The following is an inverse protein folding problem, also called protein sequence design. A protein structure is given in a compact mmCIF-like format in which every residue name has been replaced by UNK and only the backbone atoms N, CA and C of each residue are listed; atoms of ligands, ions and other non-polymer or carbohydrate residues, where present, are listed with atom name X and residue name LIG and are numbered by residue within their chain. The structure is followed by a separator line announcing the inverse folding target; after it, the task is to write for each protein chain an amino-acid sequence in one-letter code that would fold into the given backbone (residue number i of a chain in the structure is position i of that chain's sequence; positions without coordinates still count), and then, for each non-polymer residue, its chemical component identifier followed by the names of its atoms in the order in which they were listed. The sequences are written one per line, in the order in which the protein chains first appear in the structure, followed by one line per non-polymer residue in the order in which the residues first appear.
data_IF_358233942962
#
_entry.id   IF_358233942962
#
_cell.length_a   1.000
_cell.length_b   1.000
_cell.length_c   1.000
_cell.angle_alpha   90.00
_cell.angle_beta   90.00
_cell.angle_gamma   90.00
#
_symmetry.space_group_name_H-M   'P 1'
#
loop_
_entity.id
_entity.type
_entity.pdbx_description
1 polymer ?
#
# COMPACT_ATOMS: atom_id res chain seq x y z
N UNK A 1 -18.26 -10.70 16.88
CA UNK A 1 -18.72 -11.79 16.03
C UNK A 1 -18.19 -13.03 15.68
N UNK A 2 -18.08 -14.26 15.95
CA UNK A 2 -16.76 -14.93 15.80
C UNK A 2 -17.64 -16.17 14.48
N UNK A 3 -16.76 -16.09 13.90
CA UNK A 3 -17.33 -16.73 12.24
C UNK A 3 -16.82 -18.37 12.05
N UNK A 4 -17.52 -19.36 12.48
CA UNK A 4 -17.58 -20.73 12.59
C UNK A 4 -16.92 -20.87 11.37
N UNK A 5 -15.76 -21.67 11.12
CA UNK A 5 -15.44 -21.89 9.63
C UNK A 5 -15.65 -23.58 8.96
N UNK A 6 -16.45 -23.30 7.94
CA UNK A 6 -16.60 -24.55 7.82
C UNK A 6 -15.71 -25.18 6.88
N UNK A 7 -15.33 -27.06 6.63
CA UNK A 7 -14.11 -26.64 5.79
C UNK A 7 -14.82 -27.03 3.95
N UNK A 8 -15.50 -26.50 3.61
CA UNK A 8 -15.72 -25.94 2.31
C UNK A 8 -15.53 -24.43 1.94
N UNK A 9 -15.60 -23.52 2.60
CA UNK A 9 -15.42 -22.16 2.73
C UNK A 9 -14.08 -21.42 2.12
N UNK A 10 -14.32 -20.90 0.80
CA UNK A 10 -12.86 -20.46 0.01
C UNK A 10 -12.45 -18.91 0.97
N UNK A 11 -11.49 -18.77 1.00
CA UNK A 11 -10.60 -17.83 1.35
C UNK A 11 -10.96 -16.53 1.40
N UNK A 12 -12.11 -16.06 0.14
CA UNK A 12 -12.72 -15.23 -0.09
C UNK A 12 -13.56 -14.48 0.33
N UNK A 13 -14.45 -16.09 0.96
CA UNK A 13 -15.62 -15.95 2.31
C UNK A 13 -14.93 -15.46 3.22
N UNK A 14 -13.42 -15.01 4.07
CA UNK A 14 -13.67 -14.86 5.27
C UNK A 14 -12.92 -13.07 5.51
N UNK A 15 -12.77 -12.30 4.16
CA UNK A 15 -12.31 -11.18 4.35
C UNK A 15 -12.52 -10.52 2.85
N UNK A 16 -12.80 -9.49 2.67
CA UNK A 16 -13.00 -8.06 1.79
C UNK A 16 -12.06 -8.20 0.86
N UNK A 17 -11.57 -8.44 -0.42
CA UNK A 17 -11.00 -7.97 -1.41
C UNK A 17 -10.47 -7.05 -2.11
N UNK A 18 -11.99 -7.22 -2.58
CA UNK A 18 -12.49 -6.17 -3.26
C UNK A 18 -11.79 -4.41 -2.77
N UNK A 19 -12.78 -4.89 -1.86
CA UNK A 19 -12.34 -3.31 -0.86
C UNK A 19 -10.95 -2.84 -0.55
N UNK A 20 -10.26 -4.04 0.00
CA UNK A 20 -8.11 -4.27 0.09
C UNK A 20 -8.04 -3.27 -0.93
N UNK A 21 -8.31 -4.40 -2.11
CA UNK A 21 -7.57 -3.21 -3.59
C UNK A 21 -8.40 -1.98 -3.89
N UNK A 22 -9.65 -1.99 -3.49
CA UNK A 22 -9.73 -0.41 -3.85
C UNK A 22 -9.43 0.58 -2.89
N UNK A 23 -8.80 0.03 -1.51
CA UNK A 23 -8.49 0.91 -0.14
C UNK A 23 -6.99 0.84 -0.66
N UNK A 24 -6.16 -0.11 -0.96
CA UNK A 24 -4.78 0.17 -1.54
C UNK A 24 -4.29 0.93 -2.86
N UNK A 25 -5.51 0.85 -3.39
CA UNK A 25 -5.27 1.95 -4.62
C UNK A 25 -5.44 3.59 -4.23
N UNK A 26 -6.32 3.58 -3.45
CA UNK A 26 -6.49 4.93 -2.84
C UNK A 26 -5.42 5.77 -1.99
N UNK A 27 -4.70 4.35 -1.26
CA UNK A 27 -3.28 4.43 -0.69
C UNK A 27 -2.31 4.63 -1.24
N UNK A 28 -2.05 4.31 -2.54
CA UNK A 28 -1.31 4.72 -3.60
C UNK A 28 -1.02 6.19 -3.96
N UNK A 29 -3.00 6.25 -4.16
CA UNK A 29 -2.79 8.20 -5.01
C UNK A 29 -2.58 8.78 -3.54
N UNK A 30 -2.62 8.68 -2.36
CA UNK A 30 -2.32 9.70 -1.29
C UNK A 30 -0.72 9.88 -1.27
N UNK A 31 -0.32 8.59 -1.32
CA UNK A 31 1.27 8.40 -1.47
C UNK A 31 1.99 9.37 -2.16
N UNK A 32 1.53 9.00 -3.12
CA UNK A 32 1.91 10.30 -4.20
C UNK A 32 1.82 11.66 -4.08
N UNK A 33 0.31 12.08 -3.62
CA UNK A 33 -0.15 13.36 -3.46
C UNK A 33 1.31 13.96 -2.15
N UNK A 34 1.81 12.72 -1.16
CA UNK A 34 2.37 12.98 -0.59
C UNK A 34 4.03 13.87 -0.61
N UNK A 35 4.24 12.91 -2.00
CA UNK A 35 5.38 12.87 -2.24
C UNK A 35 5.61 14.38 -2.77
N UNK A 36 4.18 15.15 -3.66
CA UNK A 36 4.43 16.31 -4.25
C UNK A 36 3.94 17.51 -3.17
N UNK A 37 3.36 17.28 -1.76
CA UNK A 37 3.14 18.52 -1.31
C UNK A 37 3.74 18.27 -0.07
N UNK A 38 4.73 17.52 0.46
CA UNK A 38 5.34 17.29 1.39
C UNK A 38 6.64 18.64 1.61
N UNK A 39 6.57 18.82 2.61
CA UNK A 39 7.95 19.96 3.41
C UNK A 39 9.36 19.00 3.59
N UNK A 40 10.23 19.15 2.72
CA UNK A 40 11.31 18.97 2.75
C UNK A 40 12.32 19.79 3.91
N UNK A 41 12.54 19.59 5.20
CA UNK A 41 12.85 20.49 5.74
C UNK A 41 14.71 21.27 5.84
N UNK A 42 15.19 20.32 4.71
CA UNK A 42 16.60 20.48 4.69
C UNK A 42 16.84 21.41 3.24
N UNK A 43 15.66 21.71 2.61
CA UNK A 43 15.32 22.29 1.52
C UNK A 43 16.13 23.96 1.85
N UNK A 44 17.44 24.34 1.05
CA UNK A 44 18.25 25.84 1.59
C UNK A 44 16.64 26.59 0.50
N UNK A 45 16.53 28.04 1.59
CA UNK A 45 15.44 29.10 0.83
C UNK A 45 16.72 30.11 1.24
N UNK A 46 16.82 30.38 -0.88
CA UNK A 46 17.98 31.75 -1.08
C UNK A 46 17.20 32.37 -1.83
N UNK A 47 16.95 34.07 -1.35
CA UNK A 47 16.75 35.17 -2.52
C UNK A 47 14.69 34.67 -2.10
N UNK A 48 14.03 34.20 -0.98
CA UNK A 48 12.61 33.71 -0.79
C UNK A 48 12.55 32.52 -1.78
N UNK A 49 13.43 31.59 -2.29
CA UNK A 49 12.97 30.39 -3.04
C UNK A 49 13.34 29.36 -2.91
N UNK A 50 12.84 28.22 -2.58
CA UNK A 50 12.95 26.90 -1.99
C UNK A 50 13.59 26.37 -2.95
N UNK A 51 15.11 25.90 -2.43
CA UNK A 51 16.10 25.34 -3.12
C UNK A 51 16.08 24.05 -2.75
N UNK A 52 15.61 22.61 -3.61
CA UNK A 52 15.12 21.23 -3.40
C UNK A 52 16.75 20.74 -3.07
N UNK A 53 16.88 20.59 -2.16
CA UNK A 53 18.23 19.41 -1.69
C UNK A 53 18.41 18.06 -1.64
N UNK A 54 18.84 17.04 -1.90
CA UNK A 54 19.22 15.63 -2.09
C UNK A 54 17.93 14.82 -2.00
N UNK A 55 17.67 15.17 -0.76
CA UNK A 55 16.20 14.25 -0.10
C UNK A 55 15.13 14.76 -1.58
N UNK A 56 14.55 15.97 -1.28
CA UNK A 56 13.65 16.26 -2.26
C UNK A 56 13.83 15.97 -3.74
N UNK A 57 14.86 15.85 -3.86
CA UNK A 57 15.21 15.41 -5.42
C UNK A 57 15.53 14.34 -5.87
N UNK A 58 15.82 13.49 -4.94
CA UNK A 58 15.41 12.00 -4.86
C UNK A 58 13.90 11.24 -4.66
N UNK A 59 13.55 12.06 -4.12
CA UNK A 59 11.86 11.71 -3.72
C UNK A 59 11.11 12.36 -4.78
N UNK A 60 11.28 13.32 -5.71
CA UNK A 60 10.21 13.65 -7.08
C UNK A 60 11.22 12.88 -8.11
N UNK A 61 12.63 12.40 -7.96
CA UNK A 61 12.89 11.54 -9.07
C UNK A 61 12.26 9.89 -9.01
N UNK A 62 12.68 9.59 -8.05
CA UNK A 62 11.94 7.98 -7.99
C UNK A 62 10.46 7.83 -7.57
N UNK A 63 10.34 8.78 -6.90
CA UNK A 63 8.69 8.42 -6.34
C UNK A 63 8.39 7.26 -5.78
N UNK A 64 9.23 6.68 -4.71
CA UNK A 64 9.36 5.77 -4.03
C UNK A 64 8.13 5.78 -2.71
N UNK A 65 7.44 4.90 -2.59
CA UNK A 65 6.41 5.06 -1.67
C UNK A 65 6.66 3.63 -1.25
N UNK A 66 6.30 3.47 0.45
CA UNK A 66 6.21 2.58 0.95
C UNK A 66 4.48 1.92 1.61
N UNK A 67 4.36 1.09 1.28
CA UNK A 67 2.69 0.41 2.30
C UNK A 67 2.98 -1.08 3.07
N UNK A 68 2.91 -0.66 4.41
CA UNK A 68 2.69 -1.33 5.23
C UNK A 68 1.18 -1.91 5.87
N UNK A 69 1.28 -2.77 6.49
CA UNK A 69 -0.30 -3.21 7.26
C UNK A 69 0.31 -3.48 8.70
N UNK A 70 -0.94 -3.50 9.53
CA UNK A 70 -1.56 -3.17 10.85
C UNK A 70 -2.76 -3.95 11.33
N UNK A 71 -2.73 -5.03 11.88
CA UNK A 71 -3.85 -5.51 12.69
C UNK A 71 -4.04 -7.31 11.65
N UNK A 72 -2.94 -7.67 11.32
CA UNK A 72 -3.06 -8.74 10.91
C UNK A 72 -3.28 -9.82 11.79
N UNK A 73 -2.65 -9.67 13.41
CA UNK A 73 -3.35 -10.65 14.22
C UNK A 73 -4.45 -10.46 14.58
N UNK A 74 -5.45 -9.34 14.79
CA UNK A 74 -6.33 -9.46 14.88
C UNK A 74 -7.72 -9.76 13.76
N UNK A 75 -6.61 -9.81 12.93
CA UNK A 75 -7.90 -10.74 11.25
C UNK A 75 -8.30 -12.27 11.64
N UNK A 76 -6.68 -12.48 11.89
CA UNK A 76 -6.23 -13.66 12.35
C UNK A 76 -7.47 -14.77 13.73
N UNK A 77 -7.17 -13.28 14.51
CA UNK A 77 -7.98 -13.97 15.95
C UNK A 77 -9.34 -13.87 15.50
N UNK A 78 -9.78 -13.00 14.60
CA UNK A 78 -11.26 -12.90 14.40
C UNK A 78 -11.89 -14.04 13.46
N UNK A 79 -10.68 -14.62 12.97
CA UNK A 79 -11.11 -16.07 11.84
C UNK A 79 -11.20 -17.11 12.98
N UNK A 80 -11.00 -16.69 14.06
CA UNK A 80 -10.75 -17.87 15.02
C UNK A 80 -9.90 -18.72 14.41
N UNK A 81 -8.70 -18.31 14.10
CA UNK A 81 -7.68 -19.47 13.69
C UNK A 81 -6.12 -19.30 14.73
N UNK A 82 -5.86 -20.05 14.47
CA UNK A 82 -4.19 -20.67 14.98
C UNK A 82 -3.36 -19.97 14.35
N UNK A 83 -1.70 -19.07 14.92
CA UNK A 83 -1.25 -18.54 13.68
C UNK A 83 -0.15 -19.61 12.82
N UNK A 84 -0.08 -20.90 13.83
CA UNK A 84 0.77 -22.50 13.21
C UNK A 84 -1.00 -23.13 11.76
N UNK A 85 -2.02 -22.62 11.91
CA UNK A 85 -2.73 -23.27 10.81
C UNK A 85 -2.39 -23.15 9.59
N UNK A 86 -2.11 -24.02 8.66
CA UNK A 86 -2.05 -23.88 7.54
C UNK A 86 -2.91 -22.83 6.14
N UNK A 87 -3.57 -22.56 6.80
CA UNK A 87 -4.86 -21.76 6.12
C UNK A 87 -4.35 -19.82 6.48
N UNK A 88 -3.73 -20.14 7.62
CA UNK A 88 -3.17 -18.63 7.58
C UNK A 88 -1.87 -18.04 6.64
N UNK A 89 -1.15 -18.96 6.55
CA UNK A 89 -0.10 -18.78 5.45
C UNK A 89 -0.97 -18.58 4.41
N UNK A 90 -1.88 -19.70 3.89
CA UNK A 90 -2.97 -18.70 2.62
C UNK A 90 -3.25 -17.45 2.58
N UNK A 91 -3.83 -17.11 3.53
CA UNK A 91 -4.71 -16.02 3.84
C UNK A 91 -3.37 -14.48 3.42
N UNK A 92 -2.35 -15.00 4.44
CA UNK A 92 -0.96 -14.23 3.90
C UNK A 92 -0.86 -13.96 2.57
N UNK A 93 -0.35 -14.63 1.72
CA UNK A 93 0.01 -15.16 0.82
C UNK A 93 -1.30 -14.04 -0.42
N UNK A 94 -2.72 -14.61 -0.10
CA UNK A 94 -3.46 -13.79 -0.71
C UNK A 94 -3.70 -12.33 -0.41
N UNK A 95 -3.64 -11.83 0.56
CA UNK A 95 -3.42 -10.39 1.60
C UNK A 95 -2.21 -9.81 0.98
N UNK A 96 -1.72 -10.26 1.00
CA UNK A 96 0.05 -9.46 0.13
C UNK A 96 -0.17 -9.49 -1.33
N UNK A 97 -0.22 -10.70 -1.74
CA UNK A 97 -0.61 -10.22 -3.32
C UNK A 97 -1.78 -9.62 -4.02
N UNK A 98 -2.81 -9.11 -3.32
CA UNK A 98 -3.87 -8.12 -3.77
C UNK A 98 -3.74 -6.89 -3.35
N UNK A 99 -2.65 -7.08 -2.73
CA UNK A 99 -2.15 -5.15 -1.97
C UNK A 99 -1.23 -5.21 -2.92
N UNK A 100 -0.17 -5.81 -3.22
CA UNK A 100 1.29 -5.75 -4.25
C UNK A 100 0.40 -5.23 -5.82
N UNK A 101 -0.51 -6.20 -5.60
CA UNK A 101 -0.96 -6.54 -7.66
C UNK A 101 -2.15 -5.19 -7.64
N UNK A 102 -2.45 -4.54 -6.79
CA UNK A 102 -3.57 -3.24 -6.60
C UNK A 102 -2.54 -1.63 -6.44
N UNK A 103 -1.38 -1.81 -6.00
CA UNK A 103 -0.40 -1.16 -5.84
C UNK A 103 0.58 -0.50 -6.99
N UNK A 104 0.70 -1.91 -7.83
CA UNK A 104 1.19 -2.26 -9.70
C UNK A 104 0.47 -1.44 -10.53
N UNK A 105 -0.91 -1.83 -10.43
CA UNK A 105 -1.89 -1.39 -11.13
C UNK A 105 -2.09 -0.29 -10.88
N UNK A 106 -2.22 0.51 -9.62
CA UNK A 106 -2.88 2.15 -9.61
C UNK A 106 -1.52 2.65 -9.83
N UNK A 107 0.17 2.04 -9.67
CA UNK A 107 1.13 3.11 -10.07
C UNK A 107 1.32 3.17 -11.57
N UNK A 108 0.56 1.81 -12.45
CA UNK A 108 0.88 2.23 -14.10
C UNK A 108 -0.65 3.51 -14.08
N UNK A 109 -1.91 2.92 -13.58
CA UNK A 109 -2.50 4.12 -14.21
C UNK A 109 -2.24 5.36 -13.71
N UNK A 110 -1.16 5.77 -12.66
CA UNK A 110 -0.85 7.20 -12.89
C UNK A 110 0.07 7.58 -13.57
N UNK A 111 1.32 6.79 -14.18
CA UNK A 111 2.19 6.70 -15.23
C UNK A 111 1.20 6.99 -16.15
N UNK A 112 0.06 6.56 -16.49
CA UNK A 112 -0.65 6.83 -17.83
C UNK A 112 -1.12 8.16 -17.77
N UNK A 113 -1.17 8.37 -16.69
CA UNK A 113 -2.38 9.86 -16.18
C UNK A 113 -1.37 10.91 -16.22
N UNK A 114 -0.05 10.79 -16.12
CA UNK A 114 0.58 12.04 -15.64
C UNK A 114 1.89 11.85 -15.56
N UNK A 115 2.63 10.73 -16.70
CA UNK A 115 3.75 10.28 -16.90
C UNK A 115 4.35 9.38 -15.64
N UNK A 116 5.46 8.45 -16.33
CA UNK A 116 6.14 7.79 -15.15
C UNK A 116 6.79 8.64 -14.57
N UNK A 117 7.42 7.84 -13.47
CA UNK A 117 8.64 8.93 -12.51
C UNK A 117 10.12 8.53 -13.17
N UNK A 118 10.57 10.03 -13.29
CA UNK A 118 11.62 10.32 -14.03
C UNK A 118 12.75 9.36 -14.03
N UNK A 119 12.92 8.81 -13.27
CA UNK A 119 13.83 7.36 -13.04
C UNK A 119 13.65 5.73 -13.45
N UNK A 120 12.82 5.96 -13.93
CA UNK A 120 12.08 4.87 -15.33
C UNK A 120 12.56 4.91 -16.27
#
# INVERSE_FOLDING_TARGET
MVIHLHSESKIQDYYNFSLLGEKTRQIVDNLNVVIDDNFYPLDKIVDGEIKPKRINKTNKHQRAIGIGVTGFADLIYSLDLSFEDPRVSEINKLFFSCVYWNAIFQSVQLSILRGYAPAF
#
